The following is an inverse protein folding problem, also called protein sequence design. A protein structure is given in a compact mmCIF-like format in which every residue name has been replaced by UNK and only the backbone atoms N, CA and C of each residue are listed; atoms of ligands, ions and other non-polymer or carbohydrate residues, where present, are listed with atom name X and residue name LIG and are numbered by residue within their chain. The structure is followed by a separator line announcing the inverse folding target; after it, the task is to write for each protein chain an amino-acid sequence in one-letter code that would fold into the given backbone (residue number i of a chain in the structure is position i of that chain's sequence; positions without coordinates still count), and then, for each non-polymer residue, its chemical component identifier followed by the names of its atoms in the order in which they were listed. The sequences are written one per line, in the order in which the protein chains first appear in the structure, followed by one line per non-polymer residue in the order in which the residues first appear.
data_IF_935234347820
#
_entry.id   IF_935234347820
#
_cell.length_a   1.000
_cell.length_b   1.000
_cell.length_c   1.000
_cell.angle_alpha   90.00
_cell.angle_beta   90.00
_cell.angle_gamma   90.00
#
_symmetry.space_group_name_H-M   'P 1'
#
loop_
_entity.id
_entity.type
_entity.pdbx_description
1 polymer ?
#
# COMPACT_ATOMS: atom_id res chain seq x y z
N UNK A 1 -6.96 -18.54 3.58
CA UNK A 1 -7.84 -19.67 3.10
C UNK A 1 -6.64 -20.33 2.29
N UNK A 2 -6.26 -21.46 2.85
CA UNK A 2 -5.63 -22.67 1.84
C UNK A 2 -6.96 -23.01 0.61
N UNK A 3 -5.79 -22.62 -0.40
CA UNK A 3 -6.45 -22.81 -2.06
C UNK A 3 -7.31 -23.92 -2.77
N UNK A 4 -6.67 -25.05 -1.83
CA UNK A 4 -7.18 -26.46 -1.92
C UNK A 4 -7.57 -27.13 -0.79
N UNK A 5 -8.18 -26.08 0.31
CA UNK A 5 -8.58 -26.41 1.98
C UNK A 5 -9.71 -25.88 1.46
N UNK A 6 -10.82 -26.26 3.22
CA UNK A 6 -11.95 -25.89 3.46
C UNK A 6 -12.49 -24.90 4.00
N UNK A 7 -13.43 -24.52 4.25
CA UNK A 7 -14.14 -23.57 5.18
C UNK A 7 -13.00 -23.44 6.50
N UNK A 8 -12.84 -24.41 7.18
CA UNK A 8 -11.71 -24.36 8.30
C UNK A 8 -10.59 -24.15 7.87
N UNK A 9 -9.57 -23.72 6.81
CA UNK A 9 -8.36 -23.39 6.73
C UNK A 9 -8.63 -21.76 6.19
N UNK A 10 -9.57 -21.10 6.85
CA UNK A 10 -9.88 -19.89 6.67
C UNK A 10 -9.33 -19.12 7.79
N UNK A 11 -8.06 -18.34 7.92
CA UNK A 11 -7.46 -17.68 8.99
C UNK A 11 -7.80 -16.30 8.82
N UNK A 12 -8.16 -15.61 9.73
CA UNK A 12 -8.67 -14.29 10.07
C UNK A 12 -7.27 -13.40 10.91
N UNK A 13 -7.23 -12.33 10.54
CA UNK A 13 -6.09 -11.73 11.08
C UNK A 13 -6.70 -9.53 11.18
N UNK A 14 -6.53 -9.52 11.97
CA UNK A 14 -6.57 -7.64 11.81
C UNK A 14 -5.39 -7.24 12.23
N UNK A 15 -5.72 -5.54 11.16
CA UNK A 15 -4.89 -4.95 10.77
C UNK A 15 -5.21 -3.53 11.27
N UNK A 16 -4.22 -2.62 11.67
CA UNK A 16 -4.76 -1.48 11.66
C UNK A 16 -5.38 -0.72 10.81
N UNK A 17 -6.31 -0.17 11.31
CA UNK A 17 -7.93 0.48 10.77
C UNK A 17 -6.93 1.40 9.32
N UNK A 18 -7.46 1.02 7.97
CA UNK A 18 -7.37 1.95 6.72
C UNK A 18 -8.35 1.41 5.75
N UNK A 19 -7.74 2.29 4.60
CA UNK A 19 -8.31 1.77 3.19
C UNK A 19 -6.76 1.13 2.61
N UNK A 20 -7.73 -0.12 2.59
CA UNK A 20 -6.49 -0.90 1.44
C UNK A 20 -7.16 -0.93 -0.33
N UNK A 21 -7.06 -0.57 -1.69
CA UNK A 21 -7.18 -0.39 -2.65
C UNK A 21 -6.72 -1.70 -3.56
N UNK A 22 -5.72 -1.47 -4.39
CA UNK A 22 -5.64 -2.23 -5.30
C UNK A 22 -4.51 -3.06 -4.29
N UNK A 23 -4.16 -4.53 -4.77
CA UNK A 23 -3.16 -5.43 -4.29
C UNK A 23 -1.88 -5.46 -5.59
N UNK A 24 -1.06 -4.98 -4.92
CA UNK A 24 0.45 -5.22 -6.30
C UNK A 24 0.34 -7.05 -6.45
N UNK A 25 0.63 -7.61 -5.57
CA UNK A 25 1.35 -8.82 -5.41
C UNK A 25 0.74 -9.57 -4.08
N UNK A 26 0.56 -10.76 -4.25
CA UNK A 26 0.68 -11.89 -2.96
C UNK A 26 1.60 -12.97 -3.93
N UNK A 27 2.75 -13.42 -2.61
CA UNK A 27 3.23 -14.74 -2.87
C UNK A 27 3.69 -15.60 -1.22
N UNK A 28 3.73 -16.73 -1.50
CA UNK A 28 4.13 -17.58 -0.57
C UNK A 28 5.69 -17.97 -0.80
N UNK A 29 6.03 -17.64 0.61
CA UNK A 29 7.82 -18.14 0.20
C UNK A 29 7.86 -18.64 1.76
N UNK A 30 7.81 -20.06 1.91
CA UNK A 30 7.63 -21.38 2.13
C UNK A 30 7.25 -21.03 3.56
N UNK A 31 6.87 -20.64 4.73
CA UNK A 31 6.32 -20.33 5.71
C UNK A 31 5.66 -18.89 5.73
N UNK A 32 6.33 -18.12 4.90
CA UNK A 32 5.59 -16.53 4.76
C UNK A 32 4.41 -16.53 4.10
N UNK A 33 3.55 -15.91 3.80
CA UNK A 33 3.02 -15.34 3.15
C UNK A 33 2.47 -13.50 3.26
N UNK A 34 3.58 -13.37 1.66
CA UNK A 34 3.54 -11.55 1.44
C UNK A 34 2.41 -11.20 0.78
N UNK A 35 1.80 -10.00 1.16
CA UNK A 35 0.98 -9.92 0.47
C UNK A 35 1.44 -8.07 0.20
N UNK A 36 1.58 -7.17 -0.53
CA UNK A 36 1.55 -5.77 -1.30
C UNK A 36 0.55 -5.19 -1.66
N UNK A 37 0.06 -4.30 -1.43
CA UNK A 37 -0.79 -3.28 -1.43
C UNK A 37 -1.24 -1.96 -1.26
N UNK A 38 -1.53 -1.35 -1.57
CA UNK A 38 -2.09 0.06 -1.77
C UNK A 38 -2.63 0.21 -1.05
N UNK A 39 -2.11 1.43 -0.18
CA UNK A 39 -3.28 1.68 1.78
C UNK A 39 -3.27 3.04 1.87
N UNK A 40 -4.21 3.80 2.08
CA UNK A 40 -4.21 5.37 2.31
C UNK A 40 -5.04 5.28 4.00
N UNK A 41 -4.78 6.18 4.36
CA UNK A 41 -5.36 6.35 6.35
C UNK A 41 -6.79 6.40 5.95
N UNK A 42 -7.43 6.67 5.18
CA UNK A 42 -9.12 7.01 4.80
C UNK A 42 -9.42 6.87 3.35
N UNK A 43 -10.99 6.16 3.22
CA UNK A 43 -11.21 6.28 2.14
C UNK A 43 -11.40 7.45 1.47
N UNK A 44 -11.02 7.51 0.02
CA UNK A 44 -11.82 8.43 -1.16
C UNK A 44 -13.02 8.55 -0.75
N UNK A 45 -14.04 7.81 -0.59
CA UNK A 45 -15.49 7.02 -0.44
C UNK A 45 -16.02 6.80 0.78
N UNK A 46 -16.17 7.68 1.62
CA UNK A 46 -17.85 8.93 0.82
C UNK A 46 -17.02 9.84 0.99
N UNK A 47 -16.74 11.01 -0.81
CA UNK A 47 -16.38 12.21 -0.89
C UNK A 47 -16.86 13.15 0.27
N UNK A 48 -16.45 14.30 0.48
CA UNK A 48 -16.41 15.06 1.75
C UNK A 48 -17.94 15.73 1.95
N UNK A 49 -18.56 15.13 3.25
CA UNK A 49 -19.72 16.05 3.52
C UNK A 49 -20.56 16.70 2.55
N UNK A 50 -21.49 16.88 2.76
CA UNK A 50 -22.82 17.96 2.15
C UNK A 50 -22.05 19.24 2.82
N UNK A 51 -21.60 20.37 1.50
CA UNK A 51 -21.40 21.85 2.25
C UNK A 51 -19.97 21.87 2.16
N UNK A 52 -18.83 20.60 2.56
CA UNK A 52 -17.41 20.71 2.03
C UNK A 52 -17.52 21.10 0.84
N UNK A 53 -16.29 21.97 0.45
CA UNK A 53 -15.58 22.45 -1.03
C UNK A 53 -14.80 21.06 -1.17
N UNK A 54 -15.32 20.16 -2.52
CA UNK A 54 -14.81 19.10 -3.04
C UNK A 54 -13.02 19.28 -3.21
N UNK A 55 -12.78 20.21 -4.09
CA UNK A 55 -11.28 20.78 -4.26
C UNK A 55 -10.48 20.83 -2.81
N UNK A 56 -11.10 21.91 -1.87
CA UNK A 56 -10.28 21.95 -0.93
C UNK A 56 -10.31 20.59 -0.09
N UNK A 57 -10.72 19.95 0.13
CA UNK A 57 -10.78 18.72 0.64
C UNK A 57 -10.58 17.30 -0.06
N UNK A 58 -10.31 17.74 -1.48
CA UNK A 58 -8.96 16.07 -2.10
C UNK A 58 -7.81 17.04 -2.11
N UNK A 59 -7.55 18.02 -2.61
CA UNK A 59 -6.01 18.67 -2.35
C UNK A 59 -5.72 18.27 -0.96
N UNK A 60 -6.38 18.85 0.39
CA UNK A 60 -5.60 18.40 1.65
C UNK A 60 -5.51 17.04 1.68
N UNK A 61 -6.27 15.95 1.32
CA UNK A 61 -6.15 14.77 1.31
C UNK A 61 -5.42 13.65 0.45
N UNK A 62 -4.75 14.64 -0.47
CA UNK A 62 -3.25 13.83 -1.22
C UNK A 62 -2.14 15.42 -0.97
N UNK A 63 -2.54 16.06 -0.12
CA UNK A 63 -1.21 17.07 0.33
C UNK A 63 -0.61 15.86 1.44
N UNK A 64 0.41 15.31 1.06
CA UNK A 64 1.36 14.83 2.10
C UNK A 64 2.53 15.85 2.94
N UNK A 65 2.39 16.94 2.57
CA UNK A 65 3.08 17.75 2.92
C UNK A 65 3.06 18.73 4.12
N UNK A 66 1.67 19.21 4.54
CA UNK A 66 1.26 19.60 5.52
C UNK A 66 1.66 19.28 6.75
N UNK A 67 1.84 19.63 7.91
CA UNK A 67 2.66 19.37 9.23
C UNK A 67 1.25 19.21 9.67
N UNK A 68 1.59 18.48 11.30
CA UNK A 68 0.17 18.29 12.14
C UNK A 68 0.38 19.58 12.77
N UNK A 69 -0.71 20.61 12.70
CA UNK A 69 -0.65 21.56 13.66
C UNK A 69 -1.29 20.86 14.78
N UNK A 70 -0.75 21.19 15.97
CA UNK A 70 -1.48 20.22 16.88
C UNK A 70 -2.22 21.03 17.58
N UNK A 71 -2.88 22.40 17.42
CA UNK A 71 -4.06 22.82 17.67
C UNK A 71 -5.10 23.05 16.53
N UNK A 72 -5.43 22.73 15.29
CA UNK A 72 -6.10 22.39 14.39
C UNK A 72 -6.50 20.51 14.10
N UNK A 73 -7.36 20.10 14.09
CA UNK A 73 -8.21 18.71 14.03
C UNK A 73 -7.84 18.79 12.25
N UNK A 74 -6.90 18.51 11.98
CA UNK A 74 -5.97 18.89 9.91
C UNK A 74 -5.35 18.54 9.50
N UNK A 75 -5.65 17.43 9.58
CA UNK A 75 -4.56 15.94 9.19
C UNK A 75 -4.65 16.28 7.74
N UNK A 76 -3.57 16.38 7.19
CA UNK A 76 -3.18 16.41 5.70
C UNK A 76 -3.01 15.15 5.24
N UNK A 77 -2.89 14.62 3.85
CA UNK A 77 -2.50 13.35 3.21
C UNK A 77 -2.89 11.87 3.91
N UNK A 78 -4.40 11.78 3.98
CA UNK A 78 -4.88 11.04 4.43
C UNK A 78 -5.36 10.10 3.18
N UNK A 79 -5.80 10.39 2.28
CA UNK A 79 -5.82 10.18 1.08
C UNK A 79 -4.83 8.95 0.01
N UNK A 80 -3.61 9.95 0.59
CA UNK A 80 -2.53 9.84 0.37
C UNK A 80 -1.99 8.07 0.71
N UNK A 81 -2.05 7.53 -0.86
CA UNK A 81 -2.03 5.85 -1.16
C UNK A 81 0.02 5.51 -1.52
N UNK A 82 0.05 4.80 -0.05
CA UNK A 82 1.60 4.07 -0.55
C UNK A 82 1.42 2.88 -0.76
N UNK A 83 2.54 2.13 -0.86
CA UNK A 83 2.67 0.80 -1.08
C UNK A 83 3.32 0.09 0.65
N UNK A 84 2.32 -0.77 0.91
CA UNK A 84 2.72 -1.54 1.96
C UNK A 84 2.98 -2.74 2.04
N UNK A 85 4.19 -3.47 2.63
CA UNK A 85 4.27 -4.86 2.65
C UNK A 85 3.50 -5.80 3.80
N UNK A 86 2.52 -6.42 3.81
CA UNK A 86 2.04 -6.93 5.26
C UNK A 86 3.00 -8.80 4.90
N UNK A 87 3.29 -8.84 6.02
CA UNK A 87 4.25 -10.08 6.19
C UNK A 87 3.65 -10.69 7.15
N UNK A 88 2.95 -11.93 7.11
CA UNK A 88 2.74 -12.97 7.45
C UNK A 88 3.21 -14.13 7.95
N UNK A 89 3.95 -14.40 8.87
CA UNK A 89 4.64 -15.43 9.26
C UNK A 89 3.70 -16.56 9.30
N UNK A 90 3.93 -17.90 9.51
CA UNK A 90 3.15 -19.18 9.82
C UNK A 90 4.43 -20.10 10.67
N UNK A 91 4.42 -20.06 11.94
CA UNK A 91 5.32 -20.54 12.51
C UNK A 91 3.97 -21.61 13.40
N UNK A 92 4.45 -23.18 13.31
CA UNK A 92 3.50 -24.01 14.21
C UNK A 92 2.13 -23.41 14.74
N UNK A 93 1.65 -23.00 13.63
CA UNK A 93 -0.01 -22.04 13.39
C UNK A 93 -0.26 -21.39 14.27
N UNK A 94 0.89 -20.84 14.53
CA UNK A 94 0.71 -18.77 15.47
C UNK A 94 1.19 -18.54 13.86
N UNK A 95 0.75 -16.80 14.08
CA UNK A 95 0.31 -15.97 13.05
C UNK A 95 1.01 -14.37 13.52
N UNK A 96 2.32 -14.42 12.91
CA UNK A 96 2.91 -13.00 13.03
C UNK A 96 2.45 -12.35 12.05
N UNK A 97 2.59 -10.93 12.46
CA UNK A 97 1.51 -10.00 11.19
C UNK A 97 2.99 -8.68 11.58
N UNK A 98 3.48 -8.30 10.66
CA UNK A 98 4.21 -7.31 10.50
C UNK A 98 3.98 -6.22 8.89
N UNK A 99 3.72 -5.08 9.42
CA UNK A 99 3.22 -4.35 8.10
C UNK A 99 4.37 -3.39 8.16
N UNK A 100 4.54 -2.85 7.06
CA UNK A 100 6.21 -1.72 7.08
C UNK A 100 5.35 -0.87 5.43
N UNK A 101 5.52 0.64 5.28
CA UNK A 101 5.57 0.93 3.90
C UNK A 101 7.12 0.54 3.46
N UNK A 102 7.09 0.21 2.17
CA UNK A 102 8.62 -0.52 1.65
C UNK A 102 8.37 0.57 0.29
N UNK A 103 7.77 2.01 0.07
CA UNK A 103 8.61 2.50 -0.91
C UNK A 103 8.43 3.99 -0.73
N UNK A 104 8.10 4.14 0.83
CA UNK A 104 8.60 5.44 1.27
C UNK A 104 6.52 6.62 1.68
N UNK A 105 7.13 7.93 1.54
CA UNK A 105 5.88 8.81 1.49
C UNK A 105 6.02 10.05 0.01
N UNK A 106 6.88 9.55 -0.85
CA UNK A 106 7.28 10.29 -1.35
C UNK A 106 6.15 10.85 -2.87
N UNK A 107 5.91 9.83 -3.13
CA UNK A 107 4.64 9.55 -3.71
C UNK A 107 3.41 8.74 -3.64
N UNK A 108 2.15 9.68 -4.01
CA UNK A 108 0.98 8.81 -4.04
C UNK A 108 0.94 7.70 -5.02
N UNK A 109 0.71 6.56 -4.68
CA UNK A 109 0.69 5.36 -5.73
C UNK A 109 -0.47 4.17 -5.79
N UNK A 110 -1.10 4.42 -7.26
CA UNK A 110 -2.19 3.05 -7.13
C UNK A 110 -2.19 2.66 -8.13
N UNK A 111 -2.68 1.76 -8.63
CA UNK A 111 -3.09 0.66 -10.00
C UNK A 111 -1.86 0.07 -10.43
N UNK A 112 -1.71 -0.67 -9.66
CA UNK A 112 -0.39 -1.83 -9.83
C UNK A 112 -0.64 -2.92 -10.19
N UNK A 113 0.64 -3.45 -11.44
CA UNK A 113 0.63 -4.31 -12.41
C UNK A 113 1.71 -4.76 -12.53
N UNK A 114 2.19 -5.98 -12.26
CA UNK A 114 3.01 -7.07 -12.72
C UNK A 114 3.22 -7.50 -13.92
N UNK A 115 4.07 -8.17 -14.59
CA UNK A 115 4.40 -8.80 -15.22
C UNK A 115 3.43 -10.33 -14.89
N UNK A 116 2.38 -10.84 -15.42
CA UNK A 116 1.62 -12.19 -15.47
C UNK A 116 1.94 -13.23 -15.26
N UNK A 117 3.25 -13.50 -15.49
CA UNK A 117 3.76 -14.34 -15.59
C UNK A 117 4.42 -14.72 -13.83
N UNK A 118 4.35 -13.85 -13.38
CA UNK A 118 5.27 -14.07 -11.88
C UNK A 118 3.90 -13.98 -11.42
N UNK A 119 2.64 -14.16 -11.74
CA UNK A 119 1.48 -13.78 -10.35
C UNK A 119 1.50 -14.95 -9.65
N UNK A 120 1.58 -14.88 -8.62
CA UNK A 120 2.02 -15.77 -6.99
C UNK A 120 3.03 -16.39 -6.77
N UNK A 121 4.41 -15.64 -7.51
CA UNK A 121 5.17 -16.28 -7.47
C UNK A 121 6.50 -14.66 -7.03
N UNK A 122 7.43 -15.55 -6.16
CA UNK A 122 8.31 -14.50 -5.55
C UNK A 122 8.96 -13.30 -7.18
N UNK A 123 8.85 -11.98 -7.20
CA UNK A 123 9.65 -11.14 -8.42
C UNK A 123 9.93 -9.44 -8.15
N UNK A 124 10.67 -9.10 -8.12
CA UNK A 124 11.53 -7.87 -7.60
C UNK A 124 10.61 -6.66 -8.47
N UNK A 125 10.05 -6.41 -9.62
CA UNK A 125 9.57 -5.51 -10.43
C UNK A 125 8.16 -5.55 -10.41
N UNK A 126 7.55 -4.26 -10.39
CA UNK A 126 6.05 -3.77 -10.48
C UNK A 126 6.33 -2.87 -11.07
N UNK A 127 4.68 -2.11 -11.51
CA UNK A 127 4.19 -1.06 -12.09
C UNK A 127 3.00 -0.48 -11.45
N UNK A 128 3.36 0.97 -11.03
CA UNK A 128 1.62 1.22 -10.68
C UNK A 128 2.10 3.25 -11.19
N UNK A 129 0.94 3.36 -11.32
CA UNK A 129 0.75 4.99 -11.62
C UNK A 129 0.94 5.63 -10.28
N UNK A 130 1.53 6.71 -10.22
CA UNK A 130 1.72 7.40 -9.43
C UNK A 130 1.44 8.83 -9.45
N UNK A 131 1.10 9.82 -8.43
CA UNK A 131 0.60 11.44 -8.57
C UNK A 131 1.76 11.81 -7.99
N UNK A 132 1.80 13.53 -8.22
CA UNK A 132 2.42 14.32 -7.83
C UNK A 132 1.54 15.61 -7.87
N UNK A 133 1.77 16.33 -6.89
CA UNK A 133 1.07 18.08 -6.96
C UNK A 133 1.12 18.35 -8.22
N UNK A 134 1.90 17.92 -9.25
CA UNK A 134 2.28 18.74 -10.66
C UNK A 134 1.48 17.73 -11.47
N UNK A 135 1.53 16.35 -11.62
CA UNK A 135 1.79 15.37 -12.54
C UNK A 135 1.35 14.02 -11.76
N UNK A 136 0.81 13.30 -12.87
CA UNK A 136 0.37 12.11 -13.30
C UNK A 136 1.78 11.07 -13.85
N UNK A 137 2.31 10.38 -13.14
CA UNK A 137 3.33 9.75 -14.01
C UNK A 137 3.68 7.70 -13.60
N UNK A 138 4.12 6.85 -14.64
CA UNK A 138 4.27 5.77 -14.13
C UNK A 138 5.55 5.24 -13.64
N UNK A 139 5.63 4.64 -12.24
CA UNK A 139 6.68 4.35 -12.03
C UNK A 139 7.10 3.05 -11.83
N UNK A 140 8.67 2.77 -12.39
CA UNK A 140 8.88 1.41 -11.78
C UNK A 140 9.11 1.14 -10.18
N UNK A 141 8.34 0.41 -9.88
CA UNK A 141 9.05 -0.09 -8.45
C UNK A 141 9.82 -1.44 -8.25
N UNK A 142 11.09 -1.42 -8.07
CA UNK A 142 12.37 -2.01 -7.64
C UNK A 142 11.78 -2.44 -6.22
N UNK A 143 11.53 -3.90 -5.79
CA UNK A 143 11.27 -4.28 -4.44
C UNK A 143 12.51 -5.46 -4.44
N UNK A 144 13.14 -4.95 -3.30
CA UNK A 144 14.56 -5.25 -2.77
C UNK A 144 13.85 -6.03 -1.33
N UNK A 145 14.64 -7.27 -1.12
CA UNK A 145 14.14 -8.18 -0.15
C UNK A 145 14.81 -7.53 1.24
N UNK A 146 14.33 -7.50 2.09
CA UNK A 146 14.76 -6.64 3.56
C UNK A 146 15.79 -7.04 4.42
N UNK A 147 16.58 -8.57 3.86
CA UNK A 147 18.08 -8.95 4.26
C UNK A 147 18.71 -8.03 3.87
N UNK A 148 19.02 -6.95 2.72
CA UNK A 148 19.97 -5.85 2.50
C UNK A 148 19.34 -4.71 2.45
N UNK A 149 19.60 -4.10 3.33
CA UNK A 149 19.30 -2.37 4.06
C UNK A 149 18.40 -1.55 3.41
N UNK A 150 18.03 -0.28 3.97
CA UNK A 150 16.89 0.32 3.34
C UNK A 150 17.12 1.47 2.31
N UNK A 151 16.86 1.25 0.63
CA UNK A 151 16.20 2.36 -0.05
C UNK A 151 15.61 1.80 -1.05
N UNK A 152 14.39 1.74 -1.70
CA UNK A 152 14.24 1.40 -3.15
C UNK A 152 14.72 3.13 -3.52
N UNK A 153 15.26 3.00 -4.70
CA UNK A 153 14.96 4.23 -5.77
C UNK A 153 13.66 3.96 -6.53
N UNK A 154 12.88 4.95 -6.56
CA UNK A 154 12.07 4.87 -7.75
C UNK A 154 12.48 5.39 -8.52
N UNK A 155 12.54 5.22 -9.72
CA UNK A 155 13.22 5.84 -11.17
C UNK A 155 12.14 5.75 -11.85
N UNK A 156 11.45 6.79 -11.87
CA UNK A 156 10.44 7.39 -13.48
C UNK A 156 11.12 7.75 -14.33
N UNK A 157 10.77 6.59 -15.28
CA UNK A 157 11.28 7.39 -16.70
C UNK A 157 10.23 8.01 -17.40
N UNK A 158 10.87 9.39 -18.31
CA UNK A 158 9.97 10.15 -19.15
C UNK A 158 9.60 9.39 -20.20
#
# INVERSE_FOLDING_TARGET
MLRYGDTSSVQWFYIELSCIFHIFKCFRDSYEVVVRRCRSLTLVFPCPDWGMNKFNWFSRGFNSREPVDTNANKHGGYLFTCAYCLWVEIEHGIWEIQESNFMGTEFSMDFPFINAEFTGLRNRYGYAQVTNSEQALIAVMQCQSPLSSPCPLAQSSA
#
